data_IF_989082483727
#
_entry.id   IF_989082483727
#
_cell.length_a   1.000
_cell.length_b   1.000
_cell.length_c   1.000
_cell.angle_alpha   90.00
_cell.angle_beta   90.00
_cell.angle_gamma   90.00
#
_symmetry.space_group_name_H-M   'P 1'
#
loop_
_entity.id
_entity.type
_entity.pdbx_description
1 polymer ?
#
# COMPACT_ATOMS: atom_id res chain seq x y z
N UNK A 1 1.61 22.83 41.75
CA UNK A 1 1.81 21.63 40.66
C UNK A 1 0.49 21.55 39.37
N UNK A 2 -0.63 21.38 39.62
CA UNK A 2 -1.54 21.56 38.73
C UNK A 2 -1.72 22.24 37.54
N UNK A 3 -1.09 23.71 37.77
CA UNK A 3 -0.81 24.52 36.76
C UNK A 3 0.66 24.40 35.24
N UNK A 4 1.50 23.56 36.13
CA UNK A 4 2.84 22.95 35.11
C UNK A 4 2.17 22.01 34.76
N UNK A 5 1.52 20.55 34.89
CA UNK A 5 0.66 19.65 34.64
C UNK A 5 -0.04 19.93 33.48
N UNK A 6 -0.88 20.92 33.40
CA UNK A 6 -1.75 21.38 32.03
C UNK A 6 -0.61 21.64 31.08
N UNK A 7 0.44 22.82 31.04
CA UNK A 7 1.01 23.17 30.07
C UNK A 7 2.04 21.98 29.68
N UNK A 8 2.50 21.06 30.54
CA UNK A 8 3.62 19.69 29.78
C UNK A 8 2.41 19.25 28.82
N UNK A 9 0.99 18.92 29.41
CA UNK A 9 0.57 18.48 28.61
C UNK A 9 -0.40 18.92 27.23
N UNK A 10 0.04 20.05 26.99
CA UNK A 10 -0.48 20.82 26.29
C UNK A 10 0.83 20.63 25.28
N UNK A 11 2.19 20.72 25.40
CA UNK A 11 3.39 20.96 24.73
C UNK A 11 3.20 19.13 24.04
N UNK A 12 3.18 18.11 25.20
CA UNK A 12 2.75 16.51 24.70
C UNK A 12 1.77 16.58 23.46
N UNK A 13 0.77 17.03 23.75
CA UNK A 13 -0.36 17.36 22.46
C UNK A 13 -0.05 17.82 20.83
N UNK A 14 0.99 18.88 21.27
CA UNK A 14 1.46 19.65 20.17
C UNK A 14 2.50 19.12 19.51
N UNK A 15 3.39 18.29 20.35
CA UNK A 15 4.82 17.76 19.91
C UNK A 15 4.33 16.36 18.83
N UNK A 16 3.22 15.83 19.32
CA UNK A 16 2.31 14.95 19.03
C UNK A 16 1.56 14.94 17.50
N UNK A 17 1.33 16.29 17.48
CA UNK A 17 0.35 16.70 16.62
C UNK A 17 1.29 16.99 15.56
N UNK A 18 2.52 18.15 15.81
CA UNK A 18 3.91 17.57 14.73
C UNK A 18 4.40 16.64 14.17
N UNK A 19 4.47 15.96 14.88
CA UNK A 19 4.76 14.56 14.20
C UNK A 19 3.71 13.92 13.65
N UNK A 20 2.70 14.07 14.02
CA UNK A 20 1.41 13.81 12.85
C UNK A 20 1.53 13.75 11.90
N UNK A 21 1.70 15.14 11.39
CA UNK A 21 1.85 16.60 10.47
C UNK A 21 3.06 15.73 9.77
N UNK A 22 4.33 16.03 10.38
CA UNK A 22 5.28 15.70 9.19
C UNK A 22 5.74 14.40 8.95
N UNK A 23 4.51 13.19 9.47
CA UNK A 23 4.92 11.59 9.53
C UNK A 23 5.60 11.11 8.05
N UNK A 24 5.06 12.18 6.94
CA UNK A 24 4.99 11.61 5.58
C UNK A 24 6.67 11.93 4.90
N UNK A 25 6.92 13.20 6.07
CA UNK A 25 8.47 13.29 5.98
C UNK A 25 9.72 12.41 6.46
N UNK A 26 9.45 12.18 7.27
CA UNK A 26 10.27 11.11 8.30
C UNK A 26 10.85 10.17 7.84
N UNK A 27 10.96 9.46 6.55
CA UNK A 27 11.88 8.56 5.60
C UNK A 27 13.17 9.30 5.13
N UNK A 28 13.09 10.53 5.44
CA UNK A 28 14.08 11.73 5.33
C UNK A 28 15.48 11.36 6.16
N UNK A 29 14.70 10.81 7.51
CA UNK A 29 15.73 10.56 9.04
C UNK A 29 16.26 9.41 8.32
N UNK A 30 15.99 8.68 7.59
CA UNK A 30 16.58 7.10 7.32
C UNK A 30 17.08 7.22 5.77
N UNK A 31 18.67 7.00 5.75
CA UNK A 31 19.14 7.05 4.93
C UNK A 31 18.81 5.65 3.52
N UNK A 32 18.60 5.84 2.09
CA UNK A 32 18.24 4.58 1.80
C UNK A 32 19.46 3.77 1.55
N UNK A 33 19.12 2.40 1.62
CA UNK A 33 20.35 1.15 0.69
C UNK A 33 20.46 1.61 -0.66
N UNK A 34 21.55 1.31 -0.72
CA UNK A 34 22.00 0.82 -2.52
C UNK A 34 21.17 0.52 -3.39
N UNK A 35 20.27 0.46 -4.21
CA UNK A 35 19.52 -0.29 -5.08
C UNK A 35 20.21 -1.45 -5.57
N UNK A 36 20.19 -2.44 -5.73
CA UNK A 36 20.67 -4.14 -6.39
C UNK A 36 20.60 -3.36 -7.85
N UNK A 37 21.61 -3.91 -8.43
CA UNK A 37 21.49 -3.18 -9.97
C UNK A 37 20.24 -4.12 -10.31
N UNK A 38 20.52 -5.62 -10.38
CA UNK A 38 19.08 -6.26 -10.77
C UNK A 38 18.20 -5.42 -10.64
N UNK A 39 17.35 -5.05 -9.72
CA UNK A 39 16.47 -4.12 -9.19
C UNK A 39 16.10 -3.12 -10.10
N UNK A 40 17.63 -2.04 -10.11
CA UNK A 40 17.07 -0.94 -11.07
C UNK A 40 16.76 -1.15 -12.22
N UNK A 41 17.49 -2.30 -12.88
CA UNK A 41 17.21 -2.77 -14.74
C UNK A 41 15.77 -3.26 -14.66
N UNK A 42 15.20 -3.95 -13.94
CA UNK A 42 13.78 -4.49 -13.24
C UNK A 42 12.83 -3.57 -13.53
N UNK A 43 13.21 -2.43 -12.73
CA UNK A 43 12.32 -1.21 -12.83
C UNK A 43 12.03 -0.70 -14.09
N UNK A 44 13.50 -0.10 -14.57
CA UNK A 44 13.53 0.59 -15.86
C UNK A 44 12.79 0.09 -16.96
N UNK A 45 12.71 -1.68 -17.11
CA UNK A 45 12.79 -2.26 -17.84
C UNK A 45 10.83 -2.53 -18.15
N UNK A 46 10.31 -2.52 -16.89
CA UNK A 46 8.63 -2.93 -16.39
C UNK A 46 8.12 -1.28 -16.84
N UNK A 47 9.07 -0.45 -16.47
CA UNK A 47 8.52 1.26 -16.39
C UNK A 47 8.06 1.45 -17.92
N UNK A 48 9.16 0.84 -18.90
CA UNK A 48 8.89 1.26 -20.26
C UNK A 48 7.97 0.52 -21.02
N UNK A 49 7.39 -0.53 -20.24
CA UNK A 49 6.29 -1.32 -20.42
C UNK A 49 5.06 -0.75 -20.55
N UNK A 50 4.75 0.00 -19.85
CA UNK A 50 3.89 0.79 -19.41
C UNK A 50 3.94 2.01 -20.38
N UNK A 51 5.01 2.34 -20.77
CA UNK A 51 4.57 3.26 -21.55
C UNK A 51 4.39 3.05 -22.62
N UNK A 52 5.02 1.74 -23.37
CA UNK A 52 4.69 1.48 -24.74
C UNK A 52 2.99 0.97 -24.55
N UNK A 53 2.16 0.72 -23.44
CA UNK A 53 1.30 0.14 -23.47
C UNK A 53 -0.23 1.36 -23.20
N UNK A 54 0.77 2.24 -22.95
CA UNK A 54 0.14 3.75 -22.84
C UNK A 54 -0.40 4.43 -21.43
N UNK A 55 0.16 3.74 -20.66
CA UNK A 55 -0.20 4.22 -19.20
C UNK A 55 1.24 5.29 -18.77
N UNK A 56 1.16 5.52 -17.60
CA UNK A 56 2.07 6.38 -17.00
C UNK A 56 3.65 5.41 -16.43
N UNK A 57 4.52 5.93 -16.70
CA UNK A 57 6.01 5.11 -16.48
C UNK A 57 6.16 4.81 -14.92
N UNK A 58 5.25 4.26 -14.18
CA UNK A 58 5.65 3.78 -12.66
C UNK A 58 5.67 2.39 -12.95
N UNK A 59 6.37 2.23 -12.17
CA UNK A 59 7.09 0.67 -12.15
C UNK A 59 7.17 0.18 -10.98
N UNK A 60 7.15 -0.90 -10.20
CA UNK A 60 7.78 -1.39 -8.91
C UNK A 60 7.90 -3.57 -8.89
N UNK A 61 8.42 -3.20 -8.08
CA UNK A 61 9.48 -4.52 -8.23
C UNK A 61 9.26 -5.18 -6.33
N UNK A 62 9.34 -6.52 -5.99
CA UNK A 62 8.94 -7.11 -5.31
C UNK A 62 10.28 -8.25 -4.45
N UNK A 63 10.79 -7.81 -4.00
CA UNK A 63 11.90 -8.77 -3.35
C UNK A 63 11.36 -9.20 -1.61
N UNK A 64 11.72 -10.81 -1.62
CA UNK A 64 11.32 -11.70 -0.77
C UNK A 64 12.98 -12.63 -0.65
N UNK A 65 13.49 -11.96 0.73
CA UNK A 65 14.62 -12.29 0.83
C UNK A 65 16.24 -11.43 0.25
N UNK A 66 16.06 -11.06 -0.17
CA UNK A 66 16.67 -9.81 -1.47
C UNK A 66 16.45 -10.74 -2.74
N UNK A 67 15.79 -11.44 -2.65
CA UNK A 67 15.46 -12.00 -4.41
C UNK A 67 14.25 -11.50 -4.69
N UNK A 68 14.46 -11.56 -5.95
CA UNK A 68 13.22 -10.80 -7.06
C UNK A 68 12.27 -11.74 -7.09
N UNK A 69 11.13 -11.51 -6.65
CA UNK A 69 9.80 -12.42 -6.82
C UNK A 69 8.71 -11.82 -7.27
N UNK A 70 8.47 -10.53 -7.83
CA UNK A 70 7.62 -10.06 -8.29
C UNK A 70 8.22 -8.90 -8.91
N UNK A 71 6.97 -8.43 -10.20
CA UNK A 71 7.40 -7.24 -11.01
C UNK A 71 5.88 -6.78 -11.42
N UNK A 72 5.93 -5.50 -11.28
CA UNK A 72 4.77 -4.73 -11.77
C UNK A 72 4.93 -3.35 -12.06
N UNK A 73 4.17 -2.57 -13.56
CA UNK A 73 3.92 -1.65 -14.06
C UNK A 73 2.52 -1.29 -13.72
N UNK A 74 2.00 0.41 -14.11
CA UNK A 74 0.78 1.14 -14.27
C UNK A 74 0.38 0.10 -15.44
N UNK A 75 -0.81 -0.36 -14.98
CA UNK A 75 -1.73 -1.09 -16.40
C UNK A 75 -3.23 -0.51 -16.21
N UNK A 76 -3.26 0.40 -15.71
CA UNK A 76 -4.56 1.32 -15.46
C UNK A 76 -5.29 2.07 -16.42
N UNK A 77 -4.53 2.31 -17.67
CA UNK A 77 -5.44 2.58 -19.05
C UNK A 77 -5.42 1.38 -19.83
N UNK A 78 -4.41 0.68 -19.90
CA UNK A 78 -4.17 -0.41 -20.99
C UNK A 78 -5.45 -1.79 -20.47
N UNK A 79 -5.41 -2.00 -19.06
CA UNK A 79 -5.81 -3.22 -18.61
C UNK A 79 -7.76 -2.47 -18.47
N UNK A 80 -8.17 -1.28 -18.36
CA UNK A 80 -9.54 -0.68 -17.99
C UNK A 80 -9.25 -1.27 -16.01
N UNK A 81 -8.41 -0.79 -15.77
CA UNK A 81 -8.32 -1.63 -14.13
C UNK A 81 -7.94 -0.60 -13.51
N UNK A 82 -9.20 0.07 -12.71
CA UNK A 82 -8.67 1.50 -11.70
C UNK A 82 -7.64 0.89 -10.26
N UNK A 83 -7.16 -0.48 -10.66
CA UNK A 83 -6.24 -1.18 -9.60
C UNK A 83 -5.19 -1.47 -10.16
N UNK A 84 -4.75 -1.17 -11.40
CA UNK A 84 -3.52 -0.70 -12.56
C UNK A 84 -2.45 -0.40 -11.94
N UNK A 85 -2.44 -0.23 -10.67
CA UNK A 85 -1.15 0.32 -9.81
C UNK A 85 -0.04 -0.19 -9.64
N UNK A 86 1.20 0.09 -10.16
CA UNK A 86 2.74 -0.59 -10.49
C UNK A 86 2.95 -1.46 -8.64
N UNK A 87 2.48 -1.25 -7.99
CA UNK A 87 2.93 -1.91 -6.53
C UNK A 87 1.90 -2.85 -6.44
N UNK A 88 0.63 -2.53 -6.92
CA UNK A 88 -0.76 -3.77 -6.90
C UNK A 88 -0.11 -4.88 -7.63
N UNK A 89 -0.37 -4.40 -9.04
CA UNK A 89 0.10 -5.53 -10.16
C UNK A 89 1.57 -5.98 -9.65
N UNK A 90 2.67 -5.46 -8.73
CA UNK A 90 3.80 -6.25 -8.16
C UNK A 90 3.79 -7.35 -7.63
N UNK A 91 2.69 -6.54 -6.41
CA UNK A 91 2.19 -8.08 -5.31
C UNK A 91 1.21 -9.21 -5.84
N UNK A 92 0.53 -8.70 -7.20
CA UNK A 92 -0.53 -9.63 -7.54
C UNK A 92 0.54 -10.41 -8.31
N UNK A 93 1.38 -10.26 -8.65
CA UNK A 93 2.57 -10.66 -9.37
C UNK A 93 3.10 -12.29 -8.34
N UNK A 94 3.46 -11.85 -7.23
CA UNK A 94 4.16 -12.22 -6.08
C UNK A 94 2.90 -14.08 -5.78
N UNK A 95 1.51 -13.28 -5.77
CA UNK A 95 0.33 -13.93 -5.94
C UNK A 95 0.23 -15.31 -6.78
N UNK A 96 0.29 -14.82 -8.10
CA UNK A 96 0.08 -15.40 -8.84
C UNK A 96 0.76 -16.21 -8.99
N UNK A 97 2.44 -16.55 -8.84
CA UNK A 97 3.56 -17.06 -9.30
C UNK A 97 3.61 -18.49 -7.92
N UNK A 98 3.35 -17.67 -7.05
CA UNK A 98 3.40 -18.77 -5.66
C UNK A 98 2.31 -19.36 -4.74
N UNK A 99 0.82 -18.63 -5.13
CA UNK A 99 -0.53 -19.02 -4.30
C UNK A 99 -0.50 -17.96 -3.28
N UNK A 100 -1.92 -17.82 -2.73
CA UNK A 100 -2.12 -16.93 -1.95
C UNK A 100 -1.87 -17.76 -0.53
N UNK A 101 -1.81 -19.06 -0.08
CA UNK A 101 -1.33 -19.53 0.93
C UNK A 101 0.10 -19.22 0.92
N UNK A 102 1.01 -19.41 -0.03
CA UNK A 102 2.38 -19.42 0.21
C UNK A 102 2.38 -18.12 0.87
N UNK A 103 1.54 -16.60 -0.07
CA UNK A 103 1.96 -15.25 0.10
C UNK A 103 1.71 -15.35 1.24
N UNK A 104 0.54 -15.41 1.66
CA UNK A 104 0.42 -15.48 3.38
C UNK A 104 1.47 -16.32 4.04
N UNK A 105 1.66 -16.83 3.95
CA UNK A 105 2.42 -17.88 4.97
C UNK A 105 4.14 -17.37 4.87
N UNK A 106 4.20 -15.94 4.03
CA UNK A 106 5.73 -15.25 3.78
C UNK A 106 6.19 -14.60 5.66
N UNK A 107 7.09 -14.72 6.13
CA UNK A 107 7.77 -13.37 6.47
C UNK A 107 7.57 -12.40 6.36
N UNK A 108 6.60 -11.26 6.39
CA UNK A 108 6.50 -9.88 5.94
C UNK A 108 7.61 -8.91 5.97
N UNK A 109 8.78 -9.52 7.06
CA UNK A 109 9.60 -8.24 7.50
C UNK A 109 11.17 -8.40 6.43
N UNK A 110 10.43 -9.37 5.50
CA UNK A 110 11.63 -10.21 4.55
C UNK A 110 11.16 -9.97 3.34
N UNK A 111 10.30 -9.14 3.30
CA UNK A 111 9.67 -8.37 2.19
C UNK A 111 9.83 -7.06 1.92
N UNK A 112 10.48 -6.69 0.84
CA UNK A 112 10.82 -5.42 0.65
C UNK A 112 10.18 -5.08 -1.05
N UNK A 113 9.48 -3.65 -1.02
CA UNK A 113 8.99 -3.41 -2.31
C UNK A 113 9.49 -2.05 -2.69
N UNK A 114 10.04 -1.90 -4.08
CA UNK A 114 10.80 -0.75 -4.29
C UNK A 114 10.26 -0.48 -5.85
N UNK A 115 9.77 1.18 -5.48
CA UNK A 115 9.16 1.76 -6.90
C UNK A 115 9.24 2.91 -7.41
N UNK A 116 8.88 3.04 -8.29
CA UNK A 116 9.90 4.47 -8.96
C UNK A 116 9.62 5.79 -8.86
N UNK A 117 8.37 5.34 -7.98
CA UNK A 117 7.47 6.65 -7.25
C UNK A 117 6.37 6.54 -5.56
N UNK A 118 6.55 7.32 -5.02
CA UNK A 118 6.49 7.27 -3.79
C UNK A 118 4.40 6.50 -3.81
N UNK A 119 4.32 5.15 -2.86
CA UNK A 119 2.73 4.84 -2.85
C UNK A 119 1.93 6.15 -2.48
N UNK A 120 1.10 5.58 -3.42
CA UNK A 120 -0.63 6.97 -3.25
C UNK A 120 -1.08 6.20 -2.11
N UNK A 121 -1.91 6.78 -1.44
CA UNK A 121 -2.88 6.22 -0.54
C UNK A 121 -3.39 5.01 -0.74
N UNK A 122 -4.13 4.98 -1.97
CA UNK A 122 -4.14 3.36 -2.04
C UNK A 122 -3.24 2.29 -1.88
N UNK A 123 -1.94 2.23 -2.48
CA UNK A 123 -1.12 1.50 -2.38
C UNK A 123 -0.35 1.15 -0.88
N UNK A 124 -0.11 2.42 -0.37
CA UNK A 124 -0.20 2.28 0.85
C UNK A 124 -0.97 1.81 1.99
N UNK A 125 -2.36 1.87 1.76
CA UNK A 125 -3.15 0.97 2.37
C UNK A 125 -3.05 -0.49 2.09
N UNK A 126 -3.47 -0.77 0.88
CA UNK A 126 -3.26 -2.12 0.33
C UNK A 126 -1.43 -2.58 1.20
N UNK A 127 -0.31 -2.06 1.15
CA UNK A 127 1.15 -2.71 1.65
C UNK A 127 0.62 -3.14 2.99
N UNK A 128 0.21 -1.84 3.70
CA UNK A 128 -0.43 -2.13 4.71
C UNK A 128 -1.21 -3.30 5.68
N UNK A 129 -2.25 -3.70 4.88
CA UNK A 129 -3.44 -4.47 4.46
C UNK A 129 -2.30 -5.82 5.09
N UNK A 130 -1.51 -6.04 3.60
CA UNK A 130 -0.80 -6.71 3.91
C UNK A 130 0.88 -7.63 4.75
N UNK A 131 0.48 -6.54 5.45
CA UNK A 131 1.95 -6.47 6.77
C UNK A 131 2.99 -5.74 6.15
N UNK A 132 3.22 -5.57 4.84
CA UNK A 132 4.24 -4.88 4.34
C UNK A 132 4.73 -3.60 4.90
N UNK A 133 6.16 -3.27 5.57
CA UNK A 133 6.19 -1.83 5.79
C UNK A 133 7.67 -1.61 5.22
N UNK A 134 8.29 -2.26 4.86
CA UNK A 134 9.80 -1.85 3.43
C UNK A 134 9.06 -1.66 2.36
N UNK A 135 9.05 -0.27 2.27
CA UNK A 135 9.25 0.43 0.89
C UNK A 135 10.47 1.51 0.19
N UNK A 136 10.59 1.33 -0.44
CA UNK A 136 12.03 2.17 -1.00
C UNK A 136 10.95 2.93 -2.14
N UNK A 137 11.87 4.29 -2.48
CA UNK A 137 10.92 4.93 -3.40
C UNK A 137 12.13 5.73 -4.06
N UNK A 138 11.78 6.31 -5.88
CA UNK A 138 12.51 7.38 -6.21
C UNK A 138 11.86 8.35 -5.98
N UNK A 139 11.12 8.91 -6.76
CA UNK A 139 10.03 9.97 -7.06
C UNK A 139 9.00 10.30 -5.65
N UNK A 140 8.77 11.33 -5.22
CA UNK A 140 8.03 11.75 -4.11
C UNK A 140 6.74 11.93 -4.84
N UNK A 141 5.78 11.75 -4.34
CA UNK A 141 4.57 12.33 -4.38
C UNK A 141 4.53 14.06 -3.95
N UNK A 142 3.79 15.16 -4.57
CA UNK A 142 3.50 16.39 -4.00
C UNK A 142 3.05 16.51 -2.27
N UNK A 143 3.37 17.28 -1.94
CA UNK A 143 2.67 17.52 -0.76
C UNK A 143 1.23 17.84 0.04
N UNK A 144 1.16 18.58 -1.17
CA UNK A 144 -0.73 18.81 -1.48
C UNK A 144 -1.45 17.21 -1.56
N UNK A 145 -0.69 16.70 -2.25
CA UNK A 145 -1.27 14.99 -2.57
C UNK A 145 -1.76 14.21 -0.71
N UNK A 146 -0.97 14.47 -0.09
CA UNK A 146 -1.03 13.99 1.09
C UNK A 146 -1.96 14.96 2.22
N UNK A 147 -1.77 16.03 2.05
CA UNK A 147 -3.00 16.96 2.55
C UNK A 147 -4.76 17.14 2.32
N UNK A 148 -4.53 16.72 0.82
CA UNK A 148 -5.72 16.09 0.26
C UNK A 148 -6.38 14.93 0.42
N UNK A 149 -5.34 14.00 0.62
CA UNK A 149 -5.79 12.41 1.15
C UNK A 149 -6.04 12.47 2.48
N UNK A 150 -5.41 13.34 3.70
CA UNK A 150 -6.37 13.36 4.68
C UNK A 150 -7.65 13.66 4.99
N UNK A 151 -7.72 14.90 4.15
CA UNK A 151 -9.18 15.26 3.98
C UNK A 151 -10.32 14.52 3.41
N UNK A 152 -9.81 14.01 2.30
CA UNK A 152 -10.66 13.14 1.84
C UNK A 152 -10.85 11.72 3.23
N UNK A 153 -9.49 11.04 3.76
CA UNK A 153 -10.43 10.41 4.45
C UNK A 153 -11.18 11.06 5.76
N UNK A 154 -11.38 12.11 6.14
CA UNK A 154 -12.13 12.64 6.90
C UNK A 154 -13.40 12.86 6.37
N UNK A 155 -13.04 13.33 5.30
CA UNK A 155 -14.51 13.22 5.06
C UNK A 155 -15.33 11.97 5.06
N UNK A 156 -14.20 10.70 4.30
CA UNK A 156 -15.37 9.23 4.46
C UNK A 156 -15.60 9.00 5.35
N UNK A 157 -14.87 9.19 6.45
CA UNK A 157 -15.52 8.75 8.05
C UNK A 157 -16.57 9.39 8.26
N UNK A 158 -16.64 10.88 7.98
CA UNK A 158 -18.19 11.62 8.55
C UNK A 158 -19.16 11.28 7.49
N UNK A 159 -18.91 10.46 6.02
CA UNK A 159 -20.27 10.20 5.38
C UNK A 159 -20.06 8.78 5.17
N UNK A 160 -19.73 7.97 5.84
CA UNK A 160 -19.55 6.94 5.91
C UNK A 160 -21.01 6.51 6.40
N UNK A 161 -21.74 5.57 6.45
CA UNK A 161 -23.62 4.94 6.77
C UNK A 161 -23.13 3.56 7.54
N UNK A 162 -23.45 3.22 8.40
CA UNK A 162 -24.08 1.52 8.55
C UNK A 162 -25.56 1.49 7.97
N UNK A 163 -25.55 0.49 6.93
CA UNK A 163 -27.24 -0.24 6.69
C UNK A 163 -27.74 -0.38 8.28
N UNK A 164 -29.01 -0.71 8.15
CA UNK A 164 -29.48 -1.65 9.65
C UNK A 164 -29.41 -2.98 9.65
N UNK A 165 -28.75 -3.60 10.70
CA UNK A 165 -28.39 -4.93 10.74
C UNK A 165 -29.94 -5.63 10.18
N UNK A 166 -28.81 -6.68 9.15
CA UNK A 166 -30.43 -7.63 8.77
C UNK A 166 -29.19 -8.96 8.73
N UNK A 167 -30.23 -9.90 8.40
CA UNK A 167 -29.51 -11.26 8.84
C UNK A 167 -28.89 -11.72 7.44
N UNK A 168 -28.60 -10.76 6.88
CA UNK A 168 -28.47 -10.98 4.89
C UNK A 168 -26.45 -12.09 5.08
N UNK A 169 -25.68 -11.33 5.59
CA UNK A 169 -24.31 -11.27 5.78
C UNK A 169 -24.55 -12.62 6.53
N UNK A 170 -25.18 -13.03 7.70
CA UNK A 170 -24.65 -13.83 8.82
C UNK A 170 -25.51 -15.19 8.00
N UNK A 171 -26.60 -15.43 7.38
CA UNK A 171 -27.19 -16.00 7.11
C UNK A 171 -26.57 -16.71 5.49
N UNK A 172 -25.31 -15.99 4.49
CA UNK A 172 -24.22 -15.61 3.59
C UNK A 172 -23.29 -16.74 3.96
N UNK A 173 -23.22 -16.02 5.67
CA UNK A 173 -21.58 -17.27 6.20
C UNK A 173 -22.07 -18.28 6.88
N UNK A 174 -23.63 -18.35 6.57
CA UNK A 174 -24.27 -20.08 7.20
C UNK A 174 -24.28 -20.84 6.05
N UNK A 175 -24.32 -20.41 4.91
CA UNK A 175 -24.21 -21.19 3.65
C UNK A 175 -23.39 -21.89 3.11
N UNK A 176 -21.99 -20.21 3.54
CA UNK A 176 -21.11 -21.02 2.99
C UNK A 176 -20.30 -21.83 3.96
N UNK A 177 -20.20 -22.01 5.08
CA UNK A 177 -20.26 -23.02 5.90
C UNK A 177 -20.68 -24.32 6.05
N UNK A 178 -21.95 -24.34 5.96
CA UNK A 178 -22.95 -25.41 5.93
C UNK A 178 -22.51 -26.10 4.21
N UNK A 179 -21.96 -25.53 3.42
CA UNK A 179 -21.49 -26.23 2.08
C UNK A 179 -22.55 -26.31 1.43
N UNK A 180 -23.62 -25.61 1.28
CA UNK A 180 -24.78 -25.51 0.05
C UNK A 180 -24.83 -24.87 -1.22
N UNK A 181 -23.51 -24.60 -1.30
CA UNK A 181 -23.73 -24.36 -2.47
C UNK A 181 -21.95 -24.88 -3.03
N UNK A 182 -21.62 -25.23 -3.80
CA UNK A 182 -20.52 -26.20 -4.80
C UNK A 182 -19.93 -24.85 -5.34
N UNK A 183 -18.53 -24.26 -4.19
CA UNK A 183 -17.62 -23.33 -4.92
C UNK A 183 -17.11 -24.05 -6.03
N UNK A 184 -17.11 -23.32 -7.30
CA UNK A 184 -15.99 -24.23 -8.22
C UNK A 184 -15.01 -22.92 -7.68
N UNK A 185 -13.69 -23.06 -7.97
CA UNK A 185 -12.75 -22.19 -7.47
C UNK A 185 -11.93 -21.10 -8.75
#
# INVERSE_FOLDING_TARGET
>A
MKKYLYKILILVIILLAIIYLVRSELFRLFPSTDLVELSKRELRNTALQAIKEGDNPVSAVVLYNYTLVGRGHNTMISDTNAAGHAIINALNDVVKTMGWTKFNSLDKNSIIVMSTAEPCQFCKSFLLEYGIQKIEFMNKLPIDYWFTSYLDDFNYEVKKRQLEPSDLQDSLIQLKTSRQINFQP
#
